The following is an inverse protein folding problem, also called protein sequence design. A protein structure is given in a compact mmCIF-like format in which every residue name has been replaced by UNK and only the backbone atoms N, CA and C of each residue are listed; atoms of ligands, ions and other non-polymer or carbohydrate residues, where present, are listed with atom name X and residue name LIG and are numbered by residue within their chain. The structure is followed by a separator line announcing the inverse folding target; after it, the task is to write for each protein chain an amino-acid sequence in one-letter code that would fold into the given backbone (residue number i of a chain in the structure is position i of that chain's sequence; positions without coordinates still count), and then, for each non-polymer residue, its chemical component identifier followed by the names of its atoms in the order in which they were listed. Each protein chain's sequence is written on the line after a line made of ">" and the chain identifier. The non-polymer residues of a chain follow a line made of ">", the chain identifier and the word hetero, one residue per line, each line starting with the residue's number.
data_IF_369405375699
#
_entry.id   IF_369405375699
#
_cell.length_a   1.000
_cell.length_b   1.000
_cell.length_c   1.000
_cell.angle_alpha   90.00
_cell.angle_beta   90.00
_cell.angle_gamma   90.00
#
_symmetry.space_group_name_H-M   'P 1'
#
loop_
_entity.id
_entity.type
_entity.pdbx_description
1 polymer ?
#
# COMPACT_ATOMS: atom_id res chain seq x y z
N UNK A 1 36.86 -58.94 -29.62
CA UNK A 1 36.79 -57.60 -29.94
C UNK A 1 35.92 -57.12 -28.71
N UNK A 2 36.99 -56.91 -27.55
CA UNK A 2 36.17 -56.48 -26.25
C UNK A 2 35.67 -55.19 -26.56
N UNK A 3 34.41 -55.03 -26.60
CA UNK A 3 33.88 -53.27 -26.44
C UNK A 3 32.97 -53.23 -25.22
N UNK A 4 33.85 -53.54 -24.52
CA UNK A 4 33.40 -53.27 -22.97
C UNK A 4 32.80 -51.36 -22.87
N UNK A 5 31.24 -51.49 -22.98
CA UNK A 5 30.67 -50.14 -22.60
C UNK A 5 31.20 -49.71 -21.56
N UNK A 6 32.07 -48.64 -21.28
CA UNK A 6 32.45 -48.12 -19.99
C UNK A 6 31.45 -47.44 -19.59
N UNK A 7 31.16 -48.14 -18.36
CA UNK A 7 30.00 -47.10 -17.36
C UNK A 7 30.54 -45.99 -16.98
N UNK A 8 30.04 -44.99 -17.41
CA UNK A 8 30.78 -43.48 -16.95
C UNK A 8 29.97 -43.63 -15.77
N UNK A 9 31.30 -42.59 -14.95
CA UNK A 9 31.20 -42.66 -13.33
C UNK A 9 30.08 -41.87 -12.92
N UNK A 10 29.95 -42.49 -11.39
CA UNK A 10 28.80 -41.54 -11.18
C UNK A 10 28.05 -40.34 -11.31
N UNK A 11 26.88 -40.00 -12.00
CA UNK A 11 26.20 -38.89 -12.65
C UNK A 11 27.09 -37.38 -11.58
N UNK A 12 26.95 -36.71 -12.53
CA UNK A 12 27.84 -34.97 -11.86
C UNK A 12 26.56 -34.36 -11.60
N UNK A 13 26.38 -34.37 -9.94
CA UNK A 13 25.16 -34.38 -9.30
C UNK A 13 25.05 -32.68 -9.86
N UNK A 14 26.03 -31.97 -9.93
CA UNK A 14 25.87 -30.40 -10.44
C UNK A 14 25.41 -29.86 -12.39
N UNK A 15 25.92 -31.34 -13.23
CA UNK A 15 25.15 -31.23 -14.23
C UNK A 15 23.99 -30.27 -14.75
N UNK A 16 23.21 -30.68 -13.73
CA UNK A 16 21.91 -29.93 -14.49
C UNK A 16 22.16 -28.50 -14.13
N UNK A 17 22.67 -28.06 -12.74
CA UNK A 17 22.79 -26.88 -12.67
C UNK A 17 23.79 -25.61 -13.55
N UNK A 18 25.35 -26.59 -14.06
CA UNK A 18 25.77 -25.79 -15.36
C UNK A 18 24.73 -26.08 -16.78
N UNK A 19 23.58 -26.93 -16.64
CA UNK A 19 22.71 -26.90 -17.96
C UNK A 19 22.24 -25.63 -17.97
N UNK A 20 21.09 -25.82 -16.71
CA UNK A 20 20.32 -24.28 -16.33
C UNK A 20 21.03 -22.76 -16.77
N UNK A 21 22.73 -22.88 -15.92
CA UNK A 21 23.88 -21.62 -16.47
C UNK A 21 23.96 -21.40 -17.64
N UNK A 22 23.96 -22.75 -18.62
CA UNK A 22 24.47 -22.18 -20.08
C UNK A 22 23.03 -21.65 -20.93
N UNK A 23 22.32 -22.39 -20.22
CA UNK A 23 20.64 -22.10 -21.05
C UNK A 23 20.23 -20.73 -20.37
N UNK A 24 20.60 -19.66 -19.39
CA UNK A 24 20.14 -19.00 -19.45
C UNK A 24 21.26 -17.61 -19.41
N UNK A 25 22.21 -18.24 -19.44
CA UNK A 25 23.52 -17.33 -20.45
C UNK A 25 23.16 -17.13 -22.11
N UNK A 26 22.75 -18.17 -22.56
CA UNK A 26 22.11 -18.17 -24.07
C UNK A 26 21.14 -17.36 -24.06
N UNK A 27 20.07 -17.50 -23.09
CA UNK A 27 18.71 -16.54 -23.12
C UNK A 27 18.94 -15.27 -23.26
N UNK A 28 20.25 -14.83 -22.24
CA UNK A 28 20.30 -13.56 -21.95
C UNK A 28 20.93 -12.57 -22.87
N UNK A 29 21.83 -13.55 -23.72
CA UNK A 29 22.27 -13.13 -24.85
C UNK A 29 21.44 -12.59 -25.69
N UNK A 30 20.69 -13.95 -26.14
CA UNK A 30 19.13 -13.57 -26.83
C UNK A 30 18.87 -12.39 -26.81
N UNK A 31 18.47 -11.68 -25.69
CA UNK A 31 17.39 -11.34 -25.55
C UNK A 31 17.97 -9.58 -25.23
N UNK A 32 19.41 -9.35 -25.26
CA UNK A 32 20.41 -8.50 -25.73
C UNK A 32 20.42 -8.48 -26.72
N UNK A 33 20.76 -9.39 -27.80
CA UNK A 33 20.32 -9.04 -29.18
C UNK A 33 19.27 -8.62 -29.97
N UNK A 34 18.12 -8.92 -29.21
CA UNK A 34 16.80 -8.86 -29.50
C UNK A 34 16.05 -7.12 -29.33
N UNK A 35 16.15 -7.00 -27.80
CA UNK A 35 15.68 -5.81 -26.67
C UNK A 35 16.60 -4.48 -26.75
N UNK A 36 18.16 -4.75 -27.10
CA UNK A 36 18.98 -4.02 -26.66
C UNK A 36 19.95 -4.54 -24.82
N UNK A 37 21.20 -4.16 -24.59
CA UNK A 37 21.09 -3.53 -23.17
C UNK A 37 20.49 -3.25 -22.21
N UNK A 38 19.79 -4.10 -21.09
CA UNK A 38 19.01 -3.82 -19.93
C UNK A 38 18.63 -2.55 -19.46
N UNK A 39 17.98 -1.72 -19.29
CA UNK A 39 18.20 -0.44 -18.79
C UNK A 39 18.65 -0.65 -17.33
N UNK A 40 19.72 -0.27 -16.84
CA UNK A 40 20.20 -0.84 -15.59
C UNK A 40 19.83 -2.31 -14.66
N UNK A 41 21.00 -2.35 -14.13
CA UNK A 41 20.39 -3.62 -13.06
C UNK A 41 19.48 -3.50 -12.32
N UNK A 42 18.37 -4.79 -12.23
CA UNK A 42 17.50 -5.27 -11.56
C UNK A 42 17.79 -4.64 -9.68
N UNK A 43 18.62 -4.85 -9.32
CA UNK A 43 19.09 -4.76 -8.13
C UNK A 43 19.53 -3.13 -7.41
N UNK A 44 19.63 -2.24 -8.81
CA UNK A 44 19.89 -1.31 -8.64
C UNK A 44 18.77 -0.11 -8.97
N UNK A 45 17.70 -0.62 -9.23
CA UNK A 45 16.30 0.44 -9.51
C UNK A 45 15.72 -0.76 -8.63
N UNK A 46 16.06 -2.00 -7.41
CA UNK A 46 15.03 -2.43 -6.19
C UNK A 46 16.17 -0.80 -4.98
N UNK A 47 17.62 -1.10 -5.36
CA UNK A 47 17.98 0.24 -4.47
C UNK A 47 17.60 1.16 -4.67
N UNK A 48 17.48 1.62 -5.55
CA UNK A 48 16.86 3.43 -5.73
C UNK A 48 14.98 3.50 -5.35
N UNK A 49 14.86 2.39 -5.34
CA UNK A 49 13.20 1.93 -4.93
C UNK A 49 13.12 2.16 -3.46
N UNK A 50 14.19 1.43 -2.78
CA UNK A 50 14.08 1.40 -1.53
C UNK A 50 14.78 2.59 -0.78
N UNK A 51 15.73 3.41 -1.50
CA UNK A 51 15.94 4.76 -1.19
C UNK A 51 15.09 5.57 -1.35
N UNK A 52 14.16 5.62 -2.49
CA UNK A 52 12.75 6.37 -2.61
C UNK A 52 11.85 6.25 -1.42
N UNK A 53 11.55 4.86 -1.01
CA UNK A 53 10.42 4.67 0.35
C UNK A 53 11.44 5.39 1.44
N UNK A 54 12.32 4.69 1.78
CA UNK A 54 13.15 5.66 3.04
C UNK A 54 13.18 7.03 2.78
N UNK A 55 13.54 7.36 1.86
CA UNK A 55 12.95 9.21 1.90
C UNK A 55 11.65 10.07 2.00
N UNK A 56 11.18 8.75 0.75
CA UNK A 56 9.32 9.52 1.57
C UNK A 56 9.01 9.08 2.42
N UNK A 57 9.31 7.78 3.38
CA UNK A 57 9.03 7.75 4.99
C UNK A 57 10.02 8.92 5.91
N UNK A 58 10.78 9.04 5.65
CA UNK A 58 12.02 10.60 6.06
C UNK A 58 11.31 11.52 6.42
N UNK A 59 10.65 12.08 4.79
CA UNK A 59 10.00 13.07 4.63
C UNK A 59 8.34 13.11 5.38
N UNK A 60 7.68 11.98 5.80
CA UNK A 60 6.41 11.79 6.48
C UNK A 60 7.08 12.05 8.31
N UNK A 61 8.76 11.73 8.68
CA UNK A 61 9.14 11.65 9.56
C UNK A 61 9.88 12.97 10.56
N UNK A 62 10.17 14.28 9.19
CA UNK A 62 10.41 15.20 9.30
C UNK A 62 9.32 16.11 10.30
N UNK A 63 8.16 16.33 10.89
CA UNK A 63 8.09 16.74 11.86
C UNK A 63 8.74 16.38 13.30
N UNK A 64 9.03 14.68 13.46
CA UNK A 64 9.85 13.83 14.48
C UNK A 64 11.26 13.64 14.55
N UNK A 65 12.14 14.61 13.47
CA UNK A 65 13.31 14.36 13.51
C UNK A 65 14.49 15.17 14.45
N UNK A 66 13.59 16.19 15.27
CA UNK A 66 14.54 16.99 16.13
C UNK A 66 14.94 16.02 17.34
N UNK A 67 16.03 15.59 17.30
CA UNK A 67 16.72 15.39 18.33
C UNK A 67 17.38 13.68 18.97
N UNK A 68 18.44 13.37 18.96
CA UNK A 68 19.18 12.28 19.55
C UNK A 68 19.14 10.64 18.76
N UNK A 69 20.14 10.55 17.97
CA UNK A 69 21.04 8.92 18.13
C UNK A 69 20.25 7.66 17.75
N UNK A 70 20.71 7.10 16.78
CA UNK A 70 20.32 5.45 16.85
C UNK A 70 20.03 4.33 17.73
N UNK A 71 20.14 4.43 18.90
CA UNK A 71 20.03 3.93 19.89
C UNK A 71 18.74 4.13 20.30
N UNK A 72 17.77 4.95 20.49
CA UNK A 72 16.69 5.87 20.29
C UNK A 72 15.62 5.35 19.35
N UNK A 73 15.85 4.58 18.08
CA UNK A 73 15.13 4.38 17.30
C UNK A 73 13.90 2.95 17.85
N UNK A 74 14.29 2.00 18.36
CA UNK A 74 13.69 1.00 19.33
C UNK A 74 12.51 1.89 20.10
N UNK A 75 12.57 2.49 20.84
CA UNK A 75 11.96 3.57 21.38
C UNK A 75 11.06 4.38 20.72
N UNK A 76 11.41 4.98 19.92
CA UNK A 76 10.71 5.78 18.84
C UNK A 76 9.94 5.02 17.67
N UNK A 77 10.27 4.19 17.69
CA UNK A 77 9.36 2.71 16.50
C UNK A 77 8.27 2.32 17.49
N UNK A 78 8.77 2.02 18.98
CA UNK A 78 7.39 1.20 19.76
C UNK A 78 6.15 2.84 20.13
N UNK A 79 7.15 3.63 20.38
CA UNK A 79 6.53 5.25 20.19
C UNK A 79 5.28 5.19 19.19
N UNK A 80 6.13 5.43 18.11
CA UNK A 80 5.20 5.38 16.93
C UNK A 80 4.14 4.08 16.74
N UNK A 81 4.52 2.97 16.98
CA UNK A 81 3.63 1.66 17.18
C UNK A 81 2.32 1.50 17.87
N UNK A 82 2.39 2.47 19.21
CA UNK A 82 1.68 2.83 20.13
C UNK A 82 0.83 4.03 19.60
N UNK A 83 0.65 5.10 19.06
CA UNK A 83 0.48 6.20 18.66
C UNK A 83 -0.46 5.52 17.19
N UNK A 84 0.38 4.67 16.38
CA UNK A 84 -0.63 4.40 15.02
C UNK A 84 -2.00 3.63 15.83
N UNK A 85 -1.44 2.98 16.60
CA UNK A 85 -2.33 2.04 17.33
C UNK A 85 -3.57 2.66 17.83
N UNK A 86 -3.06 3.85 18.79
CA UNK A 86 -3.86 5.03 19.56
C UNK A 86 -4.81 5.34 18.62
N UNK A 87 -4.63 5.85 17.58
CA UNK A 87 -4.88 6.38 16.60
C UNK A 87 -5.92 5.51 15.31
N UNK A 88 -5.78 4.12 15.44
CA UNK A 88 -6.65 3.55 14.88
C UNK A 88 -7.47 2.66 15.39
N UNK A 89 -7.45 2.48 17.01
CA UNK A 89 -8.43 2.35 18.03
C UNK A 89 -9.86 2.47 17.59
N UNK A 90 -9.98 3.86 17.46
CA UNK A 90 -11.04 4.72 17.50
C UNK A 90 -11.85 4.24 16.20
N UNK A 91 -11.29 3.72 15.12
CA UNK A 91 -11.56 3.56 14.28
C UNK A 91 -11.80 1.66 13.95
N UNK A 92 -11.13 0.87 14.23
CA UNK A 92 -11.53 -0.50 14.18
C UNK A 92 -12.58 -0.58 15.60
N UNK A 93 -12.62 0.26 16.68
CA UNK A 93 -14.04 0.20 17.86
C UNK A 93 -15.54 0.93 16.75
N UNK A 94 -15.25 1.81 16.07
CA UNK A 94 -16.45 2.08 14.98
C UNK A 94 -17.11 1.63 14.26
N UNK A 95 -15.65 0.86 13.32
CA UNK A 95 -15.83 0.02 12.23
C UNK A 95 -15.27 -1.25 11.82
N UNK A 96 -16.10 -2.11 12.86
CA UNK A 96 -15.26 -3.52 12.75
C UNK A 96 -15.87 -4.25 11.67
N UNK A 97 -16.53 -4.45 11.25
CA UNK A 97 -17.34 -4.74 9.85
C UNK A 97 -16.37 -3.86 8.59
N UNK A 98 -15.91 -2.94 8.34
CA UNK A 98 -14.82 -2.76 7.29
C UNK A 98 -13.50 -3.31 7.62
N UNK A 99 -13.20 -3.80 8.55
CA UNK A 99 -11.89 -4.66 8.45
C UNK A 99 -12.60 -6.64 8.10
N UNK A 100 -13.39 -6.67 8.71
CA UNK A 100 -13.99 -7.91 7.63
C UNK A 100 -14.20 -7.97 6.40
N UNK A 101 -14.77 -6.60 5.55
CA UNK A 101 -14.88 -6.46 4.27
C UNK A 101 -13.23 -6.48 3.50
N UNK A 102 -12.26 -5.93 4.20
CA UNK A 102 -10.55 -5.20 3.85
C UNK A 102 -10.38 -7.19 3.74
N UNK A 103 -10.71 -7.70 4.78
CA UNK A 103 -9.78 -9.16 5.14
C UNK A 103 -10.63 -9.96 4.07
N UNK A 104 -11.85 -10.00 3.68
CA UNK A 104 -12.79 -10.97 2.92
C UNK A 104 -11.93 -10.32 1.37
N UNK A 105 -11.62 -9.15 1.22
CA UNK A 105 -10.93 -8.62 -0.14
C UNK A 105 -9.64 -9.18 -0.30
N UNK A 106 -8.92 -8.73 0.83
CA UNK A 106 -7.61 -8.95 0.61
C UNK A 106 -7.43 -10.55 0.18
N UNK A 107 -8.35 -11.30 0.97
CA UNK A 107 -8.28 -13.04 0.66
C UNK A 107 -8.72 -13.39 -0.71
N UNK A 108 -9.87 -12.65 -1.30
CA UNK A 108 -10.10 -12.83 -2.75
C UNK A 108 -9.39 -12.32 -3.88
N UNK A 109 -8.27 -11.18 -3.40
CA UNK A 109 -7.37 -10.95 -4.46
C UNK A 109 -6.04 -11.59 -4.65
N UNK A 110 -6.02 -12.51 -3.34
CA UNK A 110 -4.85 -13.70 -3.36
C UNK A 110 -5.41 -14.81 -4.15
N UNK A 111 -6.42 -15.47 -3.49
CA UNK A 111 -6.96 -16.54 -4.65
C UNK A 111 -7.35 -16.14 -6.19
N UNK A 112 -7.43 -15.34 -6.54
CA UNK A 112 -7.62 -14.07 -8.08
C UNK A 112 -6.16 -14.41 -8.25
N UNK A 113 -4.88 -13.91 -7.78
CA UNK A 113 -3.62 -13.66 -8.25
C UNK A 113 -3.21 -15.07 -8.25
N UNK A 114 -3.42 -16.30 -7.59
CA UNK A 114 -3.20 -17.49 -6.91
C UNK A 114 -3.71 -18.47 -8.27
N UNK A 115 -4.88 -18.60 -8.93
CA UNK A 115 -6.08 -18.77 -9.64
C UNK A 115 -5.56 -18.77 -11.04
N UNK A 116 -4.90 -16.70 -11.40
CA UNK A 116 -3.73 -16.50 -12.17
C UNK A 116 -2.99 -17.22 -12.53
N UNK A 117 -1.75 -17.33 -11.54
CA UNK A 117 -0.23 -17.86 -11.49
C UNK A 117 -0.76 -19.71 -11.62
N UNK A 118 -1.42 -19.90 -11.16
CA UNK A 118 -1.69 -21.73 -11.46
C UNK A 118 -2.41 -21.71 -13.09
N UNK A 119 -3.47 -20.81 -13.87
CA UNK A 119 -3.57 -20.80 -15.24
C UNK A 119 -2.57 -20.28 -15.88
N UNK A 120 -1.52 -19.64 -15.76
CA UNK A 120 -0.57 -19.66 -16.44
C UNK A 120 0.43 -20.71 -16.11
N UNK A 121 0.65 -21.29 -15.09
CA UNK A 121 1.10 -22.70 -14.94
C UNK A 121 1.01 -24.03 -15.68
N UNK A 122 -0.26 -24.05 -15.83
CA UNK A 122 -1.44 -24.84 -16.58
C UNK A 122 -0.56 -24.96 -18.02
N UNK A 123 -0.90 -23.30 -18.51
CA UNK A 123 -0.79 -23.36 -19.98
C UNK A 123 0.57 -23.33 -20.59
N UNK A 124 2.00 -23.05 -19.47
CA UNK A 124 3.49 -23.43 -20.44
C UNK A 124 3.89 -24.88 -19.92
N UNK A 125 3.21 -25.48 -18.86
CA UNK A 125 3.25 -26.75 -18.69
C UNK A 125 2.66 -27.84 -19.16
N UNK A 126 1.64 -27.58 -20.17
CA UNK A 126 0.57 -28.31 -20.42
C UNK A 126 1.05 -28.93 -21.96
N UNK A 127 1.70 -29.85 -22.44
CA UNK A 127 2.07 -30.87 -23.61
C UNK A 127 1.01 -29.96 -25.04
N UNK A 128 1.72 -29.49 -25.58
CA UNK A 128 1.32 -28.93 -26.69
C UNK A 128 0.91 -29.94 -27.77
N UNK A 129 -0.22 -30.63 -27.81
CA UNK A 129 -0.64 -31.17 -28.52
C UNK A 129 -0.41 -30.71 -30.28
N UNK A 130 0.68 -31.42 -30.88
CA UNK A 130 1.21 -30.76 -32.15
C UNK A 130 0.06 -31.52 -33.67
N UNK A 131 -0.87 -31.89 -33.06
CA UNK A 131 -1.92 -32.43 -34.15
C UNK A 131 -3.49 -31.95 -33.60
N UNK A 132 -3.79 -30.76 -32.60
CA UNK A 132 -5.18 -29.99 -32.66
C UNK A 132 -5.07 -28.84 -33.12
N UNK A 133 -4.43 -28.89 -34.62
CA UNK A 133 -5.16 -27.81 -35.14
C UNK A 133 -6.41 -27.51 -35.62
N UNK A 134 -7.41 -27.17 -34.55
CA UNK A 134 -8.55 -26.64 -34.26
C UNK A 134 -9.05 -25.22 -33.88
N UNK A 135 -9.96 -24.72 -34.70
CA UNK A 135 -9.74 -23.01 -33.90
C UNK A 135 -10.33 -23.37 -32.49
N UNK A 136 -9.13 -22.54 -31.74
CA UNK A 136 -9.49 -22.70 -30.21
C UNK A 136 -10.84 -21.49 -30.06
N UNK A 137 -11.63 -22.14 -28.89
CA UNK A 137 -12.89 -21.08 -28.14
C UNK A 137 -11.93 -19.65 -28.00
N UNK A 138 -12.48 -18.69 -28.54
CA UNK A 138 -12.07 -17.36 -28.04
C UNK A 138 -12.24 -17.64 -26.32
N UNK A 139 -11.18 -17.57 -25.78
CA UNK A 139 -11.22 -17.39 -24.10
C UNK A 139 -11.81 -15.81 -24.37
N UNK A 140 -12.79 -15.48 -23.28
CA UNK A 140 -13.06 -14.27 -22.94
C UNK A 140 -12.01 -12.89 -22.33
N UNK A 141 -11.64 -12.58 -23.77
CA UNK A 141 -10.83 -11.05 -23.46
C UNK A 141 -12.20 -10.24 -23.21
N UNK A 142 -11.97 -9.47 -22.95
CA UNK A 142 -12.98 -8.62 -22.65
C UNK A 142 -12.23 -7.47 -23.57
N UNK A 143 -13.24 -7.33 -24.49
CA UNK A 143 -12.92 -6.33 -25.50
C UNK A 143 -12.54 -5.03 -25.02
N UNK A 144 -11.48 -4.47 -26.14
CA UNK A 144 -11.25 -2.83 -25.23
C UNK A 144 -12.07 -1.97 -25.45
N UNK A 145 -13.35 -2.25 -26.14
CA UNK A 145 -14.98 -1.50 -26.59
C UNK A 145 -15.34 -1.50 -25.33
N UNK A 146 -15.34 -3.05 -24.88
CA UNK A 146 -16.13 -3.56 -23.85
C UNK A 146 -15.77 -3.09 -22.21
N UNK A 147 -14.09 -3.01 -21.98
CA UNK A 147 -13.32 -2.06 -21.06
C UNK A 147 -13.81 -0.50 -20.97
N UNK A 148 -14.05 -0.12 -21.95
CA UNK A 148 -14.41 1.41 -22.35
C UNK A 148 -15.65 1.96 -21.67
N UNK A 149 -16.67 0.70 -22.02
CA UNK A 149 -18.04 0.95 -21.56
C UNK A 149 -18.48 0.61 -20.16
N UNK A 150 -17.26 -0.35 -19.22
CA UNK A 150 -17.38 -0.27 -18.13
C UNK A 150 -16.78 1.09 -17.52
N UNK A 151 -15.72 1.30 -17.94
CA UNK A 151 -15.24 2.51 -17.63
C UNK A 151 -16.21 3.62 -17.40
N UNK A 152 -16.70 3.93 -18.33
CA UNK A 152 -17.72 5.14 -19.10
C UNK A 152 -19.00 5.20 -17.96
N UNK A 153 -19.10 3.52 -17.28
CA UNK A 153 -20.23 3.38 -16.31
C UNK A 153 -19.92 3.64 -15.40
N UNK A 154 -18.51 3.24 -14.47
CA UNK A 154 -17.91 3.68 -13.14
C UNK A 154 -17.74 5.25 -13.01
N UNK A 155 -17.39 5.91 -14.45
CA UNK A 155 -17.71 7.83 -14.27
C UNK A 155 -18.92 8.24 -13.81
N UNK A 156 -20.22 7.28 -14.50
CA UNK A 156 -21.35 7.92 -14.37
C UNK A 156 -21.68 7.37 -12.69
N UNK A 157 -21.53 6.92 -11.88
CA UNK A 157 -22.14 6.59 -10.93
C UNK A 157 -20.59 7.22 -9.82
N UNK A 158 -19.67 7.69 -10.24
CA UNK A 158 -18.28 8.92 -9.51
C UNK A 158 -18.93 10.18 -9.78
N UNK A 159 -20.02 10.94 -10.22
CA UNK A 159 -20.40 11.42 -10.57
C UNK A 159 -21.89 11.99 -10.00
N UNK A 160 -22.53 10.82 -10.02
CA UNK A 160 -23.53 10.85 -8.40
C UNK A 160 -22.87 11.27 -6.95
N UNK A 161 -21.80 10.73 -6.98
CA UNK A 161 -21.42 10.66 -5.58
C UNK A 161 -20.79 12.06 -5.52
N UNK A 162 -20.83 12.87 -6.25
CA UNK A 162 -20.39 14.39 -6.23
C UNK A 162 -21.49 15.37 -5.94
N UNK A 163 -22.85 15.23 -6.29
CA UNK A 163 -24.14 15.39 -6.14
C UNK A 163 -24.87 15.40 -4.67
N UNK A 164 -24.17 15.10 -3.80
CA UNK A 164 -24.74 15.13 -2.28
C UNK A 164 -23.99 16.88 -1.98
N UNK A 165 -24.31 17.60 -2.04
CA UNK A 165 -24.39 19.01 -1.64
C UNK A 165 -25.27 18.79 -0.39
N UNK A 166 -24.48 18.14 0.69
CA UNK A 166 -25.00 18.23 2.42
C UNK A 166 -25.27 20.01 2.35
N UNK A 167 -26.05 20.45 2.45
CA UNK A 167 -26.44 21.98 2.80
C UNK A 167 -25.85 21.76 4.01
N UNK A 168 -25.40 22.85 4.91
CA UNK A 168 -24.36 22.74 5.89
C UNK A 168 -25.96 22.92 6.74
N UNK A 169 -26.72 22.27 7.86
CA UNK A 169 -27.42 22.94 8.28
C UNK A 169 -27.18 24.57 9.23
N UNK A 170 -28.45 25.58 8.70
CA UNK A 170 -27.85 26.74 9.75
C UNK A 170 -28.22 26.81 10.67
N UNK A 171 -26.77 27.35 11.65
CA UNK A 171 -26.27 27.64 12.91
C UNK A 171 -27.39 28.02 14.01
N UNK A 172 -27.51 27.01 14.55
CA UNK A 172 -28.47 27.82 16.06
C UNK A 172 -28.22 28.54 16.38
N UNK A 173 -29.59 29.89 16.43
CA UNK A 173 -29.37 31.21 16.64
C UNK A 173 -28.62 31.38 17.95
N UNK A 174 -27.40 32.23 17.76
CA UNK A 174 -27.30 32.96 19.18
C UNK A 174 -28.26 32.91 20.28
N UNK A 175 -28.40 32.78 21.64
CA UNK A 175 -28.77 32.58 23.07
C UNK A 175 -28.59 33.87 23.03
N UNK A 176 -30.23 34.86 23.35
CA UNK A 176 -29.83 35.75 24.00
C UNK A 176 -28.73 36.48 24.87
N UNK A 177 -27.65 37.15 25.17
CA UNK A 177 -27.32 37.59 26.21
C UNK A 177 -27.90 37.74 27.70
N UNK A 178 -27.81 37.04 28.88
CA UNK A 178 -28.09 37.08 29.98
C UNK A 178 -27.97 38.72 30.66
N UNK A 179 -29.54 39.26 30.52
CA UNK A 179 -29.71 40.53 30.97
C UNK A 179 -28.87 40.91 32.62
N UNK A 180 -28.46 41.94 32.55
CA UNK A 180 -28.04 42.52 33.71
C UNK A 180 -28.79 42.44 34.63
N UNK A 181 -28.53 41.94 36.09
CA UNK A 181 -29.48 42.32 37.12
C UNK A 181 -29.86 43.37 37.04
N UNK A 182 -30.99 43.63 37.45
CA UNK A 182 -31.16 45.13 38.12
C UNK A 182 -30.87 45.12 39.56
N UNK A 183 -30.08 45.96 40.33
CA UNK A 183 -30.43 46.55 41.88
C UNK A 183 -29.38 45.37 42.50
N UNK A 184 -28.50 45.62 43.21
CA UNK A 184 -28.67 45.71 44.16
C UNK A 184 -28.07 46.74 45.17
N UNK A 185 -29.32 47.39 45.30
CA UNK A 185 -29.26 48.85 46.10
C UNK A 185 -27.97 49.17 47.28
N UNK A 186 -27.95 49.78 48.28
CA UNK A 186 -26.89 50.43 48.39
C UNK A 186 -25.90 50.89 49.53
N UNK A 187 -24.76 51.66 49.07
CA UNK A 187 -23.76 51.87 49.97
C UNK A 187 -23.75 51.79 51.40
N UNK A 188 -22.71 51.67 52.03
CA UNK A 188 -22.69 51.95 53.22
C UNK A 188 -20.78 51.78 53.41
N UNK A 189 -20.18 53.13 53.06
CA UNK A 189 -19.59 53.63 54.28
C UNK A 189 -18.70 52.85 55.27
N UNK A 190 -17.60 52.69 54.85
CA UNK A 190 -16.63 53.21 56.35
C UNK A 190 -15.23 52.62 56.14
N UNK A 191 -14.28 53.70 55.92
CA UNK A 191 -12.78 53.86 57.10
C UNK A 191 -11.83 53.57 55.84
N UNK A 192 -11.40 54.84 55.39
CA UNK A 192 -9.93 55.15 55.46
C UNK A 192 -9.31 55.33 56.65
N UNK A 193 -8.02 55.42 57.05
CA UNK A 193 -6.85 55.68 55.93
C UNK A 193 -5.46 55.78 56.80
N UNK A 194 -4.57 55.34 56.17
CA UNK A 194 -2.54 55.06 56.65
C UNK A 194 -1.89 54.51 55.65
N UNK A 195 -1.26 55.52 54.93
CA UNK A 195 -0.02 55.69 55.59
C UNK A 195 0.98 54.75 55.32
N UNK A 196 2.19 55.20 55.52
CA UNK A 196 3.10 55.11 54.42
C UNK A 196 4.32 54.51 54.82
N UNK A 197 5.15 54.70 53.70
CA UNK A 197 6.80 54.66 53.49
C UNK A 197 7.40 53.25 54.22
N UNK A 198 8.40 52.95 53.08
CA UNK A 198 9.93 52.68 53.25
C UNK A 198 10.07 51.31 54.55
N UNK A 199 10.71 50.56 53.32
CA UNK A 199 12.24 50.12 53.04
C UNK A 199 12.69 48.99 52.15
#
# INVERSE_FOLDING_TARGET
>A
MSDEAERPDAPDPDAWATACEEDLTAEKARRRARYGPPPTSAAEELRKLADAVTEKVAEFGKPLAGTVGAAAAQGVAQQLFKQAKATFEPVVERNPQLFDHLAAAGGELLAAYRSLVQESERRWSEPRDANAAGPAPAGDRIDVEEAADLTCAADRDARVVEEVVVEPDPDPDPKPDPKPDPNPGPDSDAGGPGARDTA
#
